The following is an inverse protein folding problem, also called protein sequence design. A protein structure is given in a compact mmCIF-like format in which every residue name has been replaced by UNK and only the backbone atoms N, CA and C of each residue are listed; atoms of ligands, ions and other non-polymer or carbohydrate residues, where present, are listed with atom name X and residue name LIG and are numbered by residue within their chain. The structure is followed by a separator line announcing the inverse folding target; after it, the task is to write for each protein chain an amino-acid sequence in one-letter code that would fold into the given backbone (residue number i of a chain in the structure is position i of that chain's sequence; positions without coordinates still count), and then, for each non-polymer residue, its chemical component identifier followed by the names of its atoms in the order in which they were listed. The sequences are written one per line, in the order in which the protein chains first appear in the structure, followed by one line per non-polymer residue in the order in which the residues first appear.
data_IF_055424385169
#
_entry.id   IF_055424385169
#
_cell.length_a   1.000
_cell.length_b   1.000
_cell.length_c   1.000
_cell.angle_alpha   90.00
_cell.angle_beta   90.00
_cell.angle_gamma   90.00
#
_symmetry.space_group_name_H-M   'P 1'
#
loop_
_entity.id
_entity.type
_entity.pdbx_description
1 polymer ?
#
# COMPACT_ATOMS: atom_id res chain seq x y z
N UNK A 1 -17.64 24.32 3.15
CA UNK A 1 -17.24 23.95 1.81
C UNK A 1 -15.92 24.28 0.92
N UNK A 2 -15.64 25.93 0.99
CA UNK A 2 -14.36 25.74 0.46
C UNK A 2 -13.54 24.61 0.99
N UNK A 3 -13.30 24.28 2.44
CA UNK A 3 -12.14 23.70 2.91
C UNK A 3 -12.18 22.31 2.55
N UNK A 4 -13.11 21.51 1.62
CA UNK A 4 -13.41 20.21 1.34
C UNK A 4 -12.77 19.93 0.13
N UNK A 5 -13.80 21.17 -0.51
CA UNK A 5 -12.54 21.27 -2.13
C UNK A 5 -11.54 21.26 -1.73
N UNK A 6 -10.60 22.15 -0.74
CA UNK A 6 -9.08 22.11 -0.93
C UNK A 6 -8.15 20.81 -0.01
N UNK A 7 -8.97 20.14 0.86
CA UNK A 7 -8.49 18.95 1.21
C UNK A 7 -8.64 17.73 0.55
N UNK A 8 -10.02 17.86 -0.41
CA UNK A 8 -9.87 16.13 -1.50
C UNK A 8 -8.61 15.88 -2.47
N UNK A 9 -7.92 17.22 -2.57
CA UNK A 9 -6.29 17.10 -3.53
C UNK A 9 -5.37 16.82 -2.81
N UNK A 10 -5.05 16.82 -1.04
CA UNK A 10 -4.24 16.85 -0.34
C UNK A 10 -4.61 15.02 0.23
N UNK A 11 -2.88 14.53 0.24
CA UNK A 11 -1.90 15.40 -0.07
C UNK A 11 -1.81 14.99 -1.17
N UNK A 12 -0.27 16.41 -1.69
CA UNK A 12 -0.01 16.64 -3.42
C UNK A 12 1.34 16.26 -3.71
N UNK A 13 1.94 16.35 -2.21
CA UNK A 13 3.12 15.66 -2.18
C UNK A 13 3.61 14.99 -0.84
N UNK A 14 4.45 14.47 -0.71
CA UNK A 14 5.24 14.20 0.69
C UNK A 14 4.82 14.16 1.99
N UNK A 15 5.23 15.47 1.96
CA UNK A 15 4.88 16.05 3.07
C UNK A 15 3.97 16.79 3.28
N UNK A 16 2.98 16.58 2.55
CA UNK A 16 1.90 17.70 2.55
C UNK A 16 1.15 17.15 3.58
N UNK A 17 0.23 17.95 4.03
CA UNK A 17 -0.93 17.71 5.13
C UNK A 17 -2.33 16.53 4.29
N UNK A 18 -2.56 15.65 5.39
CA UNK A 18 -3.48 14.81 5.04
C UNK A 18 -5.12 15.30 5.29
N UNK A 19 -5.60 15.21 4.97
CA UNK A 19 -7.02 14.93 4.57
C UNK A 19 -7.71 14.98 6.09
N UNK A 20 -8.33 16.07 6.58
CA UNK A 20 -8.39 16.25 8.27
C UNK A 20 -10.07 15.53 9.03
N UNK A 21 -10.67 15.89 7.57
CA UNK A 21 -12.05 15.64 7.56
C UNK A 21 -12.66 14.72 7.48
N UNK A 22 -14.00 14.00 7.93
CA UNK A 22 -14.42 12.65 8.18
C UNK A 22 -14.81 12.79 6.91
N UNK A 23 -15.24 14.03 5.99
CA UNK A 23 -16.03 13.87 4.51
C UNK A 23 -15.41 14.07 3.56
N UNK A 24 -13.80 14.59 3.83
CA UNK A 24 -12.89 15.14 2.91
C UNK A 24 -11.72 13.65 2.79
N UNK A 25 -11.88 12.82 3.54
CA UNK A 25 -10.69 11.67 4.00
C UNK A 25 -11.50 11.14 2.58
N UNK A 26 -12.60 10.45 2.93
CA UNK A 26 -13.07 9.20 1.92
C UNK A 26 -13.04 9.54 0.33
N UNK A 27 -13.58 11.29 0.34
CA UNK A 27 -13.78 11.73 -1.06
C UNK A 27 -12.17 11.73 -1.69
N UNK A 28 -11.35 12.26 -1.02
CA UNK A 28 -9.47 12.16 -1.24
C UNK A 28 -8.88 11.11 -1.94
N UNK A 29 -9.51 9.57 -0.78
CA UNK A 29 -9.07 8.49 -1.72
C UNK A 29 -9.73 7.36 -2.35
N UNK A 30 -10.87 7.86 -2.61
CA UNK A 30 -12.18 7.46 -3.82
C UNK A 30 -11.23 8.24 -5.03
N UNK A 31 -11.53 9.50 -5.33
CA UNK A 31 -10.86 10.25 -6.38
C UNK A 31 -9.46 9.35 -6.73
N UNK A 32 -8.67 9.23 -6.09
CA UNK A 32 -6.97 9.12 -6.65
C UNK A 32 -7.34 7.68 -7.15
N UNK A 33 -8.44 6.72 -6.28
CA UNK A 33 -8.75 5.02 -6.28
C UNK A 33 -9.11 4.98 -7.78
N UNK A 34 -10.40 5.84 -8.29
CA UNK A 34 -11.01 6.06 -9.52
C UNK A 34 -9.94 6.23 -10.58
N UNK A 35 -9.22 7.32 -10.55
CA UNK A 35 -7.81 7.48 -11.29
C UNK A 35 -7.77 6.53 -11.48
N UNK A 36 -6.26 5.59 -10.82
CA UNK A 36 -6.27 5.42 -10.55
C UNK A 36 -6.54 3.68 -12.06
N UNK A 37 -7.64 3.07 -11.37
CA UNK A 37 -8.65 2.40 -12.00
C UNK A 37 -8.88 2.53 -13.21
N UNK A 38 -9.53 3.33 -13.52
CA UNK A 38 -10.06 4.03 -14.58
C UNK A 38 -8.39 4.19 -15.90
N UNK A 39 -7.54 4.56 -15.49
CA UNK A 39 -6.29 4.68 -16.19
C UNK A 39 -5.76 3.73 -17.05
N UNK A 40 -5.60 2.61 -15.44
CA UNK A 40 -5.10 0.90 -15.91
C UNK A 40 -6.40 0.13 -16.72
N UNK A 41 -7.40 0.14 -16.64
CA UNK A 41 -8.54 -0.61 -17.50
C UNK A 41 -8.51 0.36 -19.19
N UNK A 42 -7.74 1.55 -19.01
CA UNK A 42 -7.24 1.95 -20.49
C UNK A 42 -5.71 1.90 -20.86
N UNK A 43 -5.20 0.48 -19.89
CA UNK A 43 -3.99 0.78 -20.32
C UNK A 43 -2.93 1.25 -20.12
N UNK A 44 -2.86 2.37 -19.51
CA UNK A 44 -1.94 3.98 -19.04
C UNK A 44 -1.65 3.42 -18.50
N UNK A 45 -0.43 2.37 -17.77
CA UNK A 45 0.52 1.78 -17.11
C UNK A 45 1.81 3.08 -16.69
N UNK A 46 2.54 3.33 -16.08
CA UNK A 46 3.43 4.16 -16.07
C UNK A 46 4.72 3.53 -16.56
N UNK A 47 5.35 3.75 -17.08
CA UNK A 47 6.44 3.02 -17.50
C UNK A 47 7.64 3.66 -17.30
N UNK A 48 8.78 3.13 -16.86
CA UNK A 48 10.04 3.54 -16.09
C UNK A 48 10.58 5.00 -16.17
N UNK A 49 10.24 5.79 -17.32
CA UNK A 49 10.79 6.80 -17.76
C UNK A 49 9.52 7.69 -17.97
N UNK A 50 8.04 7.38 -17.78
CA UNK A 50 7.04 8.41 -18.00
C UNK A 50 5.99 8.32 -17.37
N UNK A 51 5.60 9.37 -16.59
CA UNK A 51 4.22 8.89 -15.96
C UNK A 51 3.21 10.42 -16.57
N UNK A 52 2.43 10.27 -17.64
CA UNK A 52 1.78 11.44 -18.18
C UNK A 52 0.60 11.59 -17.66
N UNK A 53 0.09 10.82 -16.44
CA UNK A 53 -1.21 10.71 -15.94
C UNK A 53 -0.70 10.93 -13.87
N UNK A 54 0.51 11.17 -13.93
CA UNK A 54 0.85 11.36 -12.27
C UNK A 54 0.39 10.19 -11.90
N UNK A 55 -0.05 9.15 -11.94
CA UNK A 55 -0.44 8.15 -11.78
C UNK A 55 0.40 7.28 -10.27
N UNK A 56 1.54 7.47 -10.51
CA UNK A 56 2.46 7.57 -9.39
C UNK A 56 2.35 8.35 -8.18
N UNK A 57 2.31 9.67 -8.38
CA UNK A 57 1.54 10.90 -7.54
C UNK A 57 0.19 9.86 -6.60
N UNK A 58 -0.57 10.03 -7.41
CA UNK A 58 -1.88 9.39 -6.88
C UNK A 58 -1.59 8.00 -6.05
N UNK A 59 -1.22 7.26 -6.89
CA UNK A 59 -0.80 5.90 -5.77
C UNK A 59 0.26 6.84 -4.44
N UNK A 60 1.01 7.46 -4.47
CA UNK A 60 1.40 7.57 -3.39
C UNK A 60 0.80 8.09 -2.30
N UNK A 61 -0.17 9.31 -2.98
CA UNK A 61 -1.78 9.65 -2.06
C UNK A 61 -2.40 8.99 -1.18
N UNK A 62 -2.35 7.74 -2.27
CA UNK A 62 -3.07 7.19 -1.42
C UNK A 62 -2.01 5.92 -0.17
N UNK A 63 -1.21 5.95 -0.40
CA UNK A 63 -0.40 5.64 0.23
C UNK A 63 -0.20 6.38 1.92
N UNK A 64 -0.16 6.93 1.94
CA UNK A 64 0.50 8.30 2.80
C UNK A 64 -1.10 8.40 3.16
N UNK A 65 -2.53 8.50 2.83
CA UNK A 65 -3.71 8.46 3.30
C UNK A 65 -4.05 7.48 4.19
N UNK A 66 -3.44 5.78 3.59
CA UNK A 66 -4.12 4.95 4.06
C UNK A 66 -3.10 4.47 5.44
N UNK A 67 -1.66 5.22 5.27
CA UNK A 67 -1.05 4.29 6.13
C UNK A 67 -1.13 5.64 7.58
N UNK A 68 -1.27 7.34 7.00
CA UNK A 68 -1.06 8.15 7.85
C UNK A 68 -2.15 8.41 8.48
N UNK A 69 -3.36 8.14 8.55
CA UNK A 69 -4.80 7.66 8.89
C UNK A 69 -5.02 6.49 8.86
N UNK A 70 -4.16 5.36 9.79
CA UNK A 70 -4.00 4.24 10.12
C UNK A 70 -5.34 3.44 9.43
N UNK A 71 -5.55 3.83 8.09
CA UNK A 71 -6.94 2.94 7.55
C UNK A 71 -6.50 1.33 7.65
N UNK A 72 -7.62 0.28 8.00
CA UNK A 72 -7.07 -1.03 8.15
C UNK A 72 -7.43 -1.23 6.86
N UNK A 73 -6.98 -0.96 5.71
CA UNK A 73 -7.41 -1.28 4.57
C UNK A 73 -6.59 -2.59 3.52
N UNK A 74 -6.62 -3.46 3.38
CA UNK A 74 -5.49 -4.27 2.53
C UNK A 74 -5.14 -3.59 0.76
N UNK A 75 -4.18 -3.73 0.03
CA UNK A 75 -4.30 -3.10 -1.09
C UNK A 75 -5.34 -4.24 -1.93
N UNK A 76 -5.50 -5.34 -1.47
CA UNK A 76 -6.62 -6.27 -2.40
C UNK A 76 -7.99 -5.87 -2.26
N UNK A 77 -8.54 -5.20 -0.87
CA UNK A 77 -9.78 -4.82 -0.63
C UNK A 77 -9.72 -3.88 -1.10
N UNK A 78 -9.00 -2.78 -1.19
CA UNK A 78 -9.17 -1.11 -1.88
C UNK A 78 -9.46 -1.77 -4.10
N UNK A 79 -8.73 -2.50 -4.59
CA UNK A 79 -8.47 -2.86 -5.62
C UNK A 79 -9.87 -3.22 -6.22
N UNK A 80 -10.24 -4.39 -5.47
CA UNK A 80 -11.35 -5.06 -5.42
C UNK A 80 -12.64 -4.26 -5.38
N UNK A 81 -12.86 -3.09 -4.96
CA UNK A 81 -13.57 -2.63 -4.40
C UNK A 81 -13.92 -1.51 -6.03
N UNK A 82 -12.64 -0.60 -5.57
CA UNK A 82 -12.79 0.34 -6.95
C UNK A 82 -13.11 -0.68 -8.12
N UNK A 83 -12.63 -1.98 -8.84
CA UNK A 83 -12.82 -2.94 -9.79
C UNK A 83 -14.38 -3.04 -9.70
N UNK A 84 -14.60 -3.15 -9.27
CA UNK A 84 -16.35 -3.45 -8.94
C UNK A 84 -16.98 -2.53 -9.12
N UNK A 85 -16.53 -1.32 -8.58
CA UNK A 85 -17.44 0.17 -9.07
C UNK A 85 -17.44 0.13 -10.51
N UNK A 86 -16.40 -0.05 -11.03
CA UNK A 86 -16.37 0.42 -12.76
C UNK A 86 -16.91 -0.83 -13.61
N UNK A 87 -17.24 -1.76 -12.93
CA UNK A 87 -17.98 -2.98 -13.74
C UNK A 87 -19.62 -2.33 -13.80
N UNK A 88 -19.67 -1.33 -12.68
CA UNK A 88 -20.72 -0.82 -12.70
C UNK A 88 -20.94 -0.16 -13.81
N UNK A 89 -20.30 0.84 -14.43
CA UNK A 89 -20.11 2.19 -15.11
C UNK A 89 -19.71 2.19 -16.29
N UNK A 90 -19.37 1.31 -16.90
CA UNK A 90 -18.50 0.82 -18.11
C UNK A 90 -18.37 -0.79 -18.57
N UNK A 91 -18.68 -1.25 -19.69
CA UNK A 91 -17.61 -1.89 -20.41
C UNK A 91 -16.14 -2.48 -20.38
N UNK A 92 -15.76 -3.29 -19.96
CA UNK A 92 -14.27 -3.48 -19.58
C UNK A 92 -14.10 -3.71 -21.02
N UNK A 93 -12.65 -3.36 -21.24
CA UNK A 93 -11.55 -3.11 -22.05
C UNK A 93 -10.54 -4.85 -21.74
N UNK A 94 -10.42 -4.95 -20.22
CA UNK A 94 -9.55 -6.17 -19.49
C UNK A 94 -10.17 -7.04 -19.27
N UNK A 95 -9.82 -8.14 -18.52
CA UNK A 95 -10.17 -9.03 -17.18
C UNK A 95 -10.44 -8.28 -16.32
N UNK A 96 -11.42 -8.32 -15.57
CA UNK A 96 -11.19 -7.36 -14.11
C UNK A 96 -10.47 -8.16 -12.71
N UNK A 97 -10.36 -9.16 -13.18
CA UNK A 97 -8.88 -10.14 -12.06
C UNK A 97 -7.68 -9.66 -12.48
N UNK A 98 -7.25 -8.92 -13.90
CA UNK A 98 -6.04 -8.92 -14.26
C UNK A 98 -5.93 -6.96 -13.88
N UNK A 99 -6.98 -6.45 -13.90
CA UNK A 99 -6.85 -5.42 -13.45
C UNK A 99 -6.49 -4.95 -11.65
N UNK A 100 -7.47 -5.83 -11.21
CA UNK A 100 -7.40 -5.89 -9.37
C UNK A 100 -5.96 -6.35 -9.30
N UNK A 101 -5.16 -7.33 -9.92
CA UNK A 101 -3.40 -7.73 -9.59
C UNK A 101 -2.56 -6.81 -9.85
N UNK A 102 -3.24 -5.67 -11.33
CA UNK A 102 -2.21 -4.61 -11.65
C UNK A 102 -2.13 -3.51 -10.49
N UNK A 103 -2.99 -3.42 -10.19
CA UNK A 103 -3.17 -2.52 -8.94
C UNK A 103 -2.68 -2.35 -8.14
N UNK A 104 -3.11 -3.29 -7.42
CA UNK A 104 -2.38 -4.21 -6.18
C UNK A 104 -0.56 -4.54 -6.38
N UNK A 105 -0.15 -4.36 -7.12
CA UNK A 105 1.23 -5.09 -7.65
C UNK A 105 2.01 -3.56 -7.70
N UNK A 106 1.02 -2.79 -8.20
CA UNK A 106 1.22 -0.67 -8.49
C UNK A 106 1.28 -0.31 -7.04
N UNK A 107 0.33 -0.61 -6.05
CA UNK A 107 0.39 -0.03 -4.88
C UNK A 107 1.94 -0.59 -3.99
N UNK A 108 1.70 -2.13 -4.33
CA UNK A 108 2.83 -2.64 -3.39
C UNK A 108 4.13 -2.06 -3.86
N UNK A 109 4.83 -1.83 -5.22
CA UNK A 109 5.49 -0.89 -5.43
C UNK A 109 5.44 0.28 -4.96
N UNK A 110 4.47 1.05 -4.69
CA UNK A 110 4.64 2.33 -3.94
C UNK A 110 4.78 2.32 -2.48
N UNK A 111 3.90 1.28 -1.91
CA UNK A 111 4.19 0.99 -0.37
C UNK A 111 6.12 0.71 -0.12
N UNK A 112 6.16 -0.26 -1.41
CA UNK A 112 8.09 -0.29 -1.29
C UNK A 112 8.80 1.26 -1.09
N UNK A 113 8.77 1.91 -2.31
CA UNK A 113 9.00 3.22 -1.90
C UNK A 113 8.78 4.22 -0.52
N UNK A 114 7.60 4.06 -0.04
CA UNK A 114 7.24 5.01 0.93
C UNK A 114 8.06 4.13 2.01
N UNK A 115 8.34 2.96 2.18
CA UNK A 115 9.04 2.25 3.26
C UNK A 115 10.46 2.87 3.22
N UNK A 116 10.93 2.57 1.72
CA UNK A 116 12.71 3.29 1.50
C UNK A 116 12.75 4.61 2.42
N UNK A 117 11.55 5.70 1.67
CA UNK A 117 11.52 6.97 2.31
C UNK A 117 11.68 7.36 4.00
N UNK A 118 11.27 6.44 4.00
CA UNK A 118 11.11 6.41 6.21
C UNK A 118 12.26 5.91 6.23
N UNK A 119 13.37 5.44 5.55
CA UNK A 119 14.62 5.35 5.91
C UNK A 119 14.78 3.79 6.76
N UNK A 120 13.51 2.64 6.30
CA UNK A 120 13.64 1.25 6.62
C UNK A 120 14.95 0.54 5.95
N UNK A 121 15.32 -0.76 5.96
CA UNK A 121 16.28 -1.20 5.38
C UNK A 121 15.99 -2.18 4.23
N UNK A 122 16.59 -2.36 2.91
CA UNK A 122 16.30 -3.08 2.57
C UNK A 122 15.67 -4.35 2.31
N UNK A 123 16.52 -5.02 3.05
CA UNK A 123 16.18 -6.85 3.82
C UNK A 123 14.95 -7.15 4.84
N UNK A 124 14.66 -5.83 5.19
CA UNK A 124 13.69 -5.64 5.90
C UNK A 124 12.33 -5.38 5.35
N UNK A 125 12.30 -4.41 4.60
CA UNK A 125 11.33 -4.30 3.23
C UNK A 125 11.01 -5.33 2.37
N UNK A 126 11.74 -5.87 1.95
CA UNK A 126 11.77 -7.33 1.28
C UNK A 126 10.75 -8.43 2.09
N UNK A 127 11.16 -8.63 3.41
CA UNK A 127 10.70 -9.77 4.26
C UNK A 127 9.29 -9.45 4.73
N UNK A 128 9.29 -7.93 4.97
CA UNK A 128 7.95 -7.32 5.18
C UNK A 128 6.42 -7.68 4.15
N UNK A 129 7.32 -7.35 2.70
CA UNK A 129 6.25 -7.70 1.42
C UNK A 129 5.82 -8.69 1.45
N UNK A 130 7.32 -9.96 1.35
CA UNK A 130 7.21 -11.28 0.87
C UNK A 130 6.17 -11.77 1.84
N UNK A 131 5.78 -11.67 2.86
CA UNK A 131 4.34 -12.28 3.50
C UNK A 131 3.19 -11.53 3.14
N UNK A 132 2.29 -12.16 2.21
CA UNK A 132 0.97 -11.31 1.65
C UNK A 132 0.32 -11.41 2.88
N UNK A 133 0.09 -11.76 4.08
CA UNK A 133 -0.36 -11.99 5.03
C UNK A 133 -0.71 -10.81 6.09
N UNK A 134 -1.11 -10.05 5.92
CA UNK A 134 -1.29 -8.73 6.72
C UNK A 134 -1.90 -7.61 5.36
N UNK A 135 -1.88 -5.77 6.72
CA UNK A 135 -2.49 -5.29 5.80
C UNK A 135 -1.53 -4.12 5.76
N UNK A 136 -1.36 -2.83 4.87
CA UNK A 136 -0.31 -1.97 5.10
C UNK A 136 0.23 -1.05 6.47
N UNK A 137 -0.92 -1.52 6.84
CA UNK A 137 -0.88 -0.60 8.28
C UNK A 137 -0.50 -1.68 9.37
N UNK A 138 -0.33 -2.89 9.24
CA UNK A 138 0.01 -4.20 10.06
C UNK A 138 1.48 -4.47 9.49
N UNK A 139 2.03 -4.24 8.39
CA UNK A 139 3.31 -4.53 7.92
C UNK A 139 4.40 -2.90 8.41
N UNK A 140 3.54 -2.05 8.44
CA UNK A 140 4.07 -0.41 9.10
C UNK A 140 4.28 -0.68 10.59
N UNK A 141 3.38 -1.06 11.16
CA UNK A 141 3.56 -0.99 12.46
C UNK A 141 4.76 -2.42 13.36
N UNK A 142 4.61 -3.15 12.46
CA UNK A 142 5.59 -4.82 12.33
C UNK A 142 7.17 -4.14 11.94
N UNK A 143 7.32 -3.03 10.77
CA UNK A 143 8.47 -2.28 10.50
C UNK A 143 9.04 -1.33 11.82
N UNK A 144 8.24 -0.96 12.46
CA UNK A 144 8.88 0.39 13.37
C UNK A 144 8.88 -0.92 14.78
N UNK A 145 8.22 -1.17 15.19
CA UNK A 145 8.34 -2.60 16.20
C UNK A 145 9.93 -3.13 16.07
N UNK A 146 10.16 -3.73 14.84
CA UNK A 146 11.41 -4.38 14.58
C UNK A 146 12.67 -3.41 14.44
N UNK A 147 12.09 -1.94 14.20
CA UNK A 147 13.01 -0.99 14.07
C UNK A 147 13.92 -0.80 15.26
N UNK A 148 13.21 -0.68 16.41
CA UNK A 148 13.48 -0.24 17.49
C UNK A 148 13.79 -1.38 18.62
N UNK A 149 13.49 -2.63 18.19
CA UNK A 149 13.73 -3.62 19.13
C UNK A 149 14.48 -4.94 19.17
N UNK A 150 14.69 -4.85 17.30
CA UNK A 150 15.51 -5.42 16.68
C UNK A 150 17.32 -5.62 17.55
N UNK A 151 17.85 -4.60 18.20
CA UNK A 151 18.89 -4.70 18.54
C UNK A 151 18.79 -5.08 19.90
N UNK A 152 17.95 -5.88 20.80
CA UNK A 152 17.32 -6.43 22.28
C UNK A 152 18.04 -7.33 21.97
N UNK A 153 18.73 -8.09 22.89
CA UNK A 153 19.43 -9.23 23.34
C UNK A 153 18.02 -10.10 23.42
N UNK A 154 16.84 -9.99 24.10
CA UNK A 154 15.71 -10.67 24.36
C UNK A 154 15.17 -11.41 23.14
N UNK A 155 15.01 -10.04 22.19
CA UNK A 155 14.81 -10.39 20.71
C UNK A 155 15.50 -11.14 20.00
N UNK A 156 16.79 -10.91 20.40
CA UNK A 156 17.41 -12.18 19.50
C UNK A 156 17.64 -13.43 20.06
N UNK A 157 17.19 -14.05 20.99
CA UNK A 157 16.90 -14.67 21.87
C UNK A 157 15.92 -15.52 21.67
N UNK A 158 14.67 -14.06 21.25
CA UNK A 158 13.37 -15.07 21.33
C UNK A 158 12.97 -15.70 19.37
N UNK A 159 14.04 -14.96 18.92
CA UNK A 159 14.16 -14.94 17.02
C UNK A 159 14.62 -16.57 17.09
N UNK A 160 15.90 -16.51 17.53
CA UNK A 160 16.54 -17.83 17.36
C UNK A 160 15.95 -18.98 18.42
N UNK A 161 14.72 -18.70 19.51
CA UNK A 161 14.39 -19.81 19.81
C UNK A 161 12.89 -20.76 18.31
N UNK A 162 12.70 -19.52 17.89
CA UNK A 162 11.59 -19.75 16.91
C UNK A 162 12.26 -20.15 15.73
N UNK A 163 13.22 -19.59 15.30
CA UNK A 163 14.14 -20.56 14.45
C UNK A 163 14.18 -21.80 14.41
N UNK A 164 14.75 -22.21 15.85
CA UNK A 164 15.50 -23.72 16.24
C UNK A 164 13.81 -24.30 15.91
N UNK A 165 13.50 -23.89 16.48
CA UNK A 165 11.89 -24.56 16.14
C UNK A 165 11.38 -24.68 14.69
N UNK A 166 11.50 -23.84 14.30
CA UNK A 166 10.87 -24.41 12.63
C UNK A 166 12.10 -25.36 11.74
N UNK A 167 13.09 -25.18 12.36
CA UNK A 167 14.14 -25.73 11.59
C UNK A 167 13.87 -27.19 12.31
N UNK A 168 13.79 -27.41 13.30
CA UNK A 168 13.45 -29.07 13.66
C UNK A 168 12.06 -29.54 13.19
N UNK A 169 11.33 -28.69 12.98
CA UNK A 169 9.81 -29.03 12.17
C UNK A 169 10.34 -29.44 10.79
N UNK A 170 11.16 -28.81 9.98
CA UNK A 170 11.42 -28.74 8.67
C UNK A 170 11.89 -30.21 8.73
N UNK A 171 13.09 -30.45 9.62
CA UNK A 171 14.14 -31.52 9.70
C UNK A 171 13.17 -33.03 10.04
N UNK A 172 11.37 -32.69 10.19
CA UNK A 172 11.25 -33.99 10.63
C UNK A 172 9.94 -33.95 9.71
N UNK A 173 9.58 -32.86 8.91
CA UNK A 173 8.49 -32.65 8.00
C UNK A 173 8.63 -33.53 6.64
N UNK A 174 9.48 -34.99 6.27
CA UNK A 174 9.92 -35.59 5.15
C UNK A 174 9.03 -37.03 6.23
#
# INVERSE_FOLDING_TARGET
VCQGIREHYCPRTANDELPSDRVTLPVALADRLDMLAVAFSLKMIPSGSADPYALRRMAQGVIQIVLGKELPFSWNELASMVVEILKDQQEFINEPELLEQQLVDFLQQRERWYLQEKGLRHDMIEALLKNPSGTPLSRMNLAETLSKDMNLPEFKKAVEAVVRAINITNKYSN
#
